data_IF_595606286268
#
_entry.id   IF_595606286268
#
_cell.length_a   1.000
_cell.length_b   1.000
_cell.length_c   1.000
_cell.angle_alpha   90.00
_cell.angle_beta   90.00
_cell.angle_gamma   90.00
#
_symmetry.space_group_name_H-M   'P 1'
#
loop_
_entity.id
_entity.type
_entity.pdbx_description
1 polymer ?
#
# COMPACT_ATOMS: atom_id res chain seq x y z
N UNK A 1 16.33 7.93 4.98
CA UNK A 1 15.75 9.26 3.92
C UNK A 1 15.52 8.72 2.62
N UNK A 2 14.08 9.31 2.68
CA UNK A 2 13.46 8.56 1.45
C UNK A 2 13.72 10.03 0.13
N UNK A 3 14.41 9.49 -0.44
CA UNK A 3 15.30 10.00 -2.14
C UNK A 3 13.57 10.99 -2.27
N UNK A 4 13.55 11.98 -3.52
CA UNK A 4 12.88 12.73 -3.79
C UNK A 4 11.66 12.04 -4.19
N UNK A 5 10.47 12.31 -4.30
CA UNK A 5 9.08 11.94 -3.39
C UNK A 5 8.65 10.30 -4.11
N UNK A 6 8.76 9.39 -3.94
CA UNK A 6 8.28 8.18 -4.46
C UNK A 6 7.08 8.66 -5.54
N UNK A 7 6.08 10.07 -4.67
CA UNK A 7 5.14 10.19 -5.37
C UNK A 7 5.18 10.87 -6.74
N UNK A 8 6.36 11.30 -7.15
CA UNK A 8 6.63 11.86 -8.29
C UNK A 8 7.13 10.85 -9.07
N UNK A 9 6.53 9.40 -9.18
CA UNK A 9 7.03 8.59 -10.28
C UNK A 9 6.27 8.44 -10.99
N UNK A 10 6.54 8.45 -12.38
CA UNK A 10 5.57 8.99 -13.52
C UNK A 10 5.08 7.39 -14.00
N UNK A 11 5.50 5.95 -13.26
CA UNK A 11 4.94 4.97 -13.77
C UNK A 11 3.76 4.94 -12.24
N UNK A 12 3.66 5.70 -11.51
CA UNK A 12 2.53 5.59 -10.68
C UNK A 12 1.33 6.13 -10.99
N UNK A 13 1.65 7.68 -11.57
CA UNK A 13 0.59 8.76 -12.27
C UNK A 13 0.21 8.04 -13.44
N UNK A 14 1.23 7.59 -14.35
CA UNK A 14 0.62 6.98 -15.67
C UNK A 14 -0.45 5.53 -15.25
N UNK A 15 -0.32 4.83 -14.43
CA UNK A 15 -1.35 3.18 -13.81
C UNK A 15 -2.57 4.11 -13.33
N UNK A 16 -2.53 5.30 -12.76
CA UNK A 16 -3.35 6.05 -12.06
C UNK A 16 -4.87 6.85 -13.18
N UNK A 17 -4.03 7.17 -13.94
CA UNK A 17 -4.63 8.05 -14.96
C UNK A 17 -5.22 7.02 -15.95
N UNK A 18 -4.40 5.94 -16.03
CA UNK A 18 -4.88 4.75 -16.57
C UNK A 18 -6.38 4.44 -16.01
N UNK A 19 -6.13 4.08 -14.88
CA UNK A 19 -7.52 3.79 -13.64
C UNK A 19 -8.28 4.71 -13.82
N UNK A 20 -8.22 5.90 -14.02
CA UNK A 20 -9.08 6.87 -14.35
C UNK A 20 -9.58 7.30 -15.82
N UNK A 21 -9.29 6.41 -16.63
CA UNK A 21 -10.27 6.39 -17.80
C UNK A 21 -9.95 7.58 -18.62
N UNK A 22 -8.82 8.73 -18.08
CA UNK A 22 -8.30 10.07 -18.75
C UNK A 22 -9.08 10.90 -18.47
N UNK A 23 -10.30 10.42 -17.40
CA UNK A 23 -11.12 11.50 -16.77
C UNK A 23 -10.54 12.72 -16.36
N UNK A 24 -9.51 12.27 -14.93
CA UNK A 24 -8.12 13.15 -15.15
C UNK A 24 -6.64 13.21 -15.57
N UNK A 25 -6.40 14.12 -16.01
CA UNK A 25 -5.17 14.62 -16.40
C UNK A 25 -4.67 15.06 -15.22
N UNK A 26 -3.50 14.36 -14.58
CA UNK A 26 -2.76 14.79 -13.28
C UNK A 26 -1.31 15.86 -13.74
N UNK A 27 -2.23 16.95 -13.03
CA UNK A 27 -0.38 18.17 -13.67
C UNK A 27 0.47 17.37 -13.24
N UNK A 28 1.73 18.20 -14.16
CA UNK A 28 3.12 17.49 -13.91
C UNK A 28 3.72 18.21 -12.59
N UNK A 29 3.39 18.49 -12.05
CA UNK A 29 3.63 19.46 -10.70
C UNK A 29 3.33 18.95 -9.54
N UNK A 30 2.58 17.76 -9.71
CA UNK A 30 2.02 16.70 -8.47
C UNK A 30 2.76 16.99 -6.72
N UNK A 31 4.36 16.92 -7.01
CA UNK A 31 5.09 16.95 -6.21
C UNK A 31 4.67 18.15 -5.16
N UNK A 32 4.21 19.04 -5.66
CA UNK A 32 4.30 20.47 -5.27
C UNK A 32 2.66 20.78 -4.88
N UNK A 33 1.19 19.75 -4.93
CA UNK A 33 0.39 20.06 -4.74
C UNK A 33 -0.10 18.72 -4.50
N UNK A 34 -0.11 18.14 -3.45
CA UNK A 34 -0.50 16.45 -3.17
C UNK A 34 -1.85 16.58 -3.05
N UNK A 35 -2.58 17.11 -2.04
CA UNK A 35 -3.79 17.43 -2.42
C UNK A 35 -4.70 17.71 -3.28
N UNK A 36 -4.02 18.39 -4.21
CA UNK A 36 -4.84 18.42 -5.84
C UNK A 36 -5.09 17.10 -6.24
N UNK A 37 -3.76 16.25 -6.29
CA UNK A 37 -3.85 14.62 -6.73
C UNK A 37 -4.86 14.16 -5.77
N UNK A 38 -4.50 14.25 -4.84
CA UNK A 38 -6.07 13.37 -4.13
C UNK A 38 -7.08 13.73 -4.61
N UNK A 39 -7.75 14.82 -4.43
CA UNK A 39 -8.93 14.88 -4.75
C UNK A 39 -9.12 15.10 -6.00
N UNK A 40 -8.54 14.66 -7.20
CA UNK A 40 -8.32 14.60 -8.35
C UNK A 40 -9.01 13.02 -8.40
N UNK A 41 -8.08 12.53 -7.80
CA UNK A 41 -8.53 11.04 -7.52
C UNK A 41 -9.74 10.62 -6.93
N UNK A 42 -9.96 10.92 -6.40
CA UNK A 42 -11.37 11.56 -5.45
C UNK A 42 -13.25 11.47 -6.20
N UNK A 43 -12.19 12.65 -7.16
CA UNK A 43 -13.53 12.71 -8.38
C UNK A 43 -13.51 11.79 -9.12
N UNK A 44 -12.13 11.64 -9.54
CA UNK A 44 -12.26 10.09 -10.70
C UNK A 44 -12.81 8.98 -9.83
N UNK A 45 -12.92 8.99 -8.90
CA UNK A 45 -13.74 7.75 -7.92
C UNK A 45 -15.10 7.95 -8.40
N UNK A 46 -14.95 8.82 -8.27
CA UNK A 46 -16.95 9.34 -8.00
C UNK A 46 -17.35 9.79 -6.80
N UNK A 47 -16.51 9.97 -6.22
CA UNK A 47 -16.95 10.06 -4.80
C UNK A 47 -17.20 11.49 -4.01
N UNK A 48 -17.24 12.62 -4.86
CA UNK A 48 -17.59 13.68 -5.10
C UNK A 48 -19.18 13.95 -5.15
N UNK A 49 -19.52 12.98 -5.71
CA UNK A 49 -21.18 12.85 -5.76
C UNK A 49 -21.55 11.67 -4.98
N UNK A 50 -21.23 11.34 -4.11
CA UNK A 50 -21.31 10.70 -2.98
C UNK A 50 -21.52 10.99 -1.66
N UNK A 51 -20.69 12.34 -1.37
CA UNK A 51 -20.82 12.77 -0.15
C UNK A 51 -22.11 13.41 0.18
N UNK A 52 -22.48 13.31 1.56
CA UNK A 52 -23.78 13.59 2.45
C UNK A 52 -23.08 14.82 3.63
N UNK A 53 -22.57 14.94 4.10
CA UNK A 53 -22.15 15.68 5.17
C UNK A 53 -20.80 16.65 4.41
N UNK A 54 -20.00 16.63 3.91
CA UNK A 54 -18.74 17.64 3.12
C UNK A 54 -19.40 17.93 1.73
N UNK A 55 -18.88 19.35 1.84
CA UNK A 55 -19.38 19.96 -0.03
C UNK A 55 -18.07 18.87 -0.52
N UNK A 56 -18.44 19.05 -2.23
CA UNK A 56 -17.85 18.47 -3.36
C UNK A 56 -16.59 19.16 -4.03
N UNK A 57 -16.08 20.01 -2.72
CA UNK A 57 -14.83 20.61 -3.90
C UNK A 57 -13.78 20.44 -3.11
N UNK A 58 -12.60 20.96 -3.36
CA UNK A 58 -11.20 21.11 -3.00
C UNK A 58 -10.83 20.91 -1.85
N UNK A 59 -11.59 22.23 -1.03
CA UNK A 59 -11.46 22.84 0.36
C UNK A 59 -12.77 22.07 1.38
N UNK A 60 -13.49 21.22 0.90
CA UNK A 60 -14.36 20.04 1.91
C UNK A 60 -13.32 19.17 1.61
N UNK A 61 -12.50 18.59 0.53
CA UNK A 61 -12.18 17.02 0.61
C UNK A 61 -10.42 17.48 1.16
N UNK A 62 -10.54 18.72 1.85
CA UNK A 62 -9.09 18.96 2.83
C UNK A 62 -9.55 18.84 4.05
N UNK A 63 -10.83 19.65 4.38
CA UNK A 63 -11.45 19.01 5.55
C UNK A 63 -11.45 18.10 6.14
N UNK A 64 -12.06 17.24 5.23
CA UNK A 64 -12.17 15.47 5.44
C UNK A 64 -11.04 14.88 5.91
N UNK A 65 -9.19 15.34 5.61
CA UNK A 65 -8.32 14.98 6.15
C UNK A 65 -8.08 15.55 7.74
N UNK A 66 -8.40 16.87 7.83
CA UNK A 66 -8.60 17.17 8.67
C UNK A 66 -9.37 16.64 10.18
N UNK A 67 -10.52 16.39 9.80
CA UNK A 67 -11.60 15.78 10.70
C UNK A 67 -11.09 14.30 10.80
N UNK A 68 -10.42 13.91 9.95
CA UNK A 68 -9.57 12.85 10.20
C UNK A 68 -8.60 12.48 11.32
N UNK A 69 -7.52 13.25 11.13
CA UNK A 69 -6.26 13.86 12.14
C UNK A 69 -6.74 14.11 13.29
N UNK A 70 -7.96 14.70 13.64
CA UNK A 70 -8.11 15.43 14.77
C UNK A 70 -9.03 14.48 15.70
N UNK A 71 -10.01 13.30 14.96
CA UNK A 71 -10.41 12.27 15.24
C UNK A 71 -9.44 11.14 15.81
N UNK A 72 -8.51 10.89 15.07
CA UNK A 72 -7.71 10.27 15.56
C UNK A 72 -6.80 10.25 16.59
N UNK A 73 -6.56 11.98 17.31
CA UNK A 73 -6.05 12.31 17.82
C UNK A 73 -6.77 12.42 19.15
N UNK A 74 -7.88 11.95 19.58
CA UNK A 74 -8.87 12.45 19.96
C UNK A 74 -9.31 13.96 20.53
N UNK A 75 -8.81 14.63 19.75
CA UNK A 75 -9.19 16.41 19.96
C UNK A 75 -10.41 16.23 19.95
N UNK A 76 -10.98 17.10 21.22
CA UNK A 76 -12.61 17.35 20.92
C UNK A 76 -12.74 18.60 20.18
N UNK A 77 -13.90 18.02 18.95
CA UNK A 77 -14.36 19.09 17.98
C UNK A 77 -14.95 20.45 18.35
N UNK A 78 -14.45 20.77 19.85
CA UNK A 78 -14.90 22.57 20.43
C UNK A 78 -15.63 23.32 19.45
N UNK A 79 -16.48 23.40 19.14
CA UNK A 79 -17.51 24.93 18.23
C UNK A 79 -17.78 24.46 17.34
N UNK A 80 -17.02 22.90 16.23
CA UNK A 80 -17.71 22.60 15.22
C UNK A 80 -18.93 21.31 15.63
N UNK A 81 -19.84 21.17 14.24
CA UNK A 81 -20.79 20.55 13.88
C UNK A 81 -20.33 19.21 13.37
N UNK A 82 -19.15 18.95 13.94
CA UNK A 82 -18.87 17.50 13.44
C UNK A 82 -19.81 16.27 14.39
N UNK A 83 -19.92 15.57 14.22
CA UNK A 83 -20.30 14.42 14.01
C UNK A 83 -19.88 13.10 14.06
N UNK A 84 -20.05 11.46 14.53
CA UNK A 84 -19.66 10.53 14.51
C UNK A 84 -19.54 9.98 13.10
N UNK A 85 -20.90 10.36 12.12
CA UNK A 85 -21.52 10.34 10.94
C UNK A 85 -20.44 10.64 9.82
N UNK A 86 -20.31 12.52 10.66
CA UNK A 86 -18.81 12.76 9.09
C UNK A 86 -17.73 11.92 9.59
N UNK A 87 -17.00 11.70 10.57
CA UNK A 87 -15.91 11.03 11.05
C UNK A 87 -16.14 9.74 9.90
N UNK A 88 -16.81 9.34 9.67
CA UNK A 88 -17.19 7.53 9.32
C UNK A 88 -17.47 8.16 7.92
N UNK A 89 -17.96 9.15 7.27
CA UNK A 89 -17.42 9.24 6.04
C UNK A 89 -16.41 9.95 5.25
N UNK A 90 -15.63 10.80 6.08
CA UNK A 90 -14.62 10.88 5.82
C UNK A 90 -13.48 10.28 5.71
N UNK A 91 -13.46 8.93 6.72
CA UNK A 91 -12.90 7.74 6.91
C UNK A 91 -12.73 6.79 5.40
N UNK A 92 -14.32 6.13 5.24
CA UNK A 92 -14.96 5.65 3.83
C UNK A 92 -14.06 6.26 3.07
N UNK A 93 -14.02 7.56 2.73
CA UNK A 93 -13.63 8.17 1.03
C UNK A 93 -12.51 8.52 0.88
N UNK A 94 -11.71 8.61 2.15
CA UNK A 94 -10.32 8.84 2.23
C UNK A 94 -9.13 7.51 1.88
N UNK A 95 -10.08 6.47 2.76
CA UNK A 95 -9.35 4.72 2.90
C UNK A 95 -9.49 4.44 0.74
N UNK A 96 -10.91 4.93 0.23
CA UNK A 96 -10.64 5.04 -1.01
C UNK A 96 -9.77 4.92 -2.05
N UNK A 97 -9.61 6.64 -1.67
CA UNK A 97 -8.24 7.46 -2.81
C UNK A 97 -7.22 6.33 -2.09
N UNK A 98 -6.82 6.45 -0.24
CA UNK A 98 -5.51 6.33 -0.40
C UNK A 98 -5.19 4.28 -0.33
N UNK A 99 -6.07 4.00 -0.59
CA UNK A 99 -6.06 2.31 -1.30
C UNK A 99 -5.87 2.18 -2.93
N UNK A 100 -6.34 3.41 -3.68
CA UNK A 100 -6.07 3.17 -5.17
C UNK A 100 -4.48 3.73 -5.18
N UNK A 101 -4.63 5.02 -4.50
CA UNK A 101 -3.23 5.55 -4.43
C UNK A 101 -1.92 5.01 -4.26
N UNK A 102 -1.98 3.86 -3.15
CA UNK A 102 -1.10 2.84 -2.47
C UNK A 102 -1.04 1.63 -4.02
N UNK A 103 -2.16 1.41 -4.39
CA UNK A 103 -2.18 0.09 -5.04
C UNK A 103 -2.42 -1.15 -4.62
N UNK A 104 -3.11 -1.26 -3.31
CA UNK A 104 -3.49 -2.24 -1.85
C UNK A 104 -4.85 -2.40 -2.81
N UNK A 105 -5.00 -3.67 -2.13
CA UNK A 105 -6.28 -4.29 -2.19
C UNK A 105 -6.76 -4.94 -3.32
N UNK A 106 -8.48 -4.19 -3.19
CA UNK A 106 -9.20 -4.05 -4.71
C UNK A 106 -8.25 -3.84 -5.73
N UNK A 107 -7.46 -2.89 -5.72
CA UNK A 107 -6.64 -2.01 -6.48
C UNK A 107 -5.44 -2.75 -6.52
N UNK A 108 -4.95 -3.27 -6.41
CA UNK A 108 -3.89 -4.18 -6.35
C UNK A 108 -2.88 -4.17 -6.90
N UNK A 109 -1.36 -2.89 -7.17
CA UNK A 109 -0.65 -3.05 -8.22
C UNK A 109 0.34 -2.97 -8.23
N UNK A 110 1.07 -4.60 -8.75
CA UNK A 110 2.23 -4.81 -8.51
C UNK A 110 3.23 -3.60 -8.98
N UNK A 111 3.35 -2.95 -10.00
CA UNK A 111 4.65 -1.80 -10.32
C UNK A 111 4.31 -0.59 -9.59
N UNK A 112 3.28 -0.57 -8.48
CA UNK A 112 3.34 0.47 -7.85
C UNK A 112 3.50 0.34 -6.50
N UNK A 113 3.06 -1.20 -6.23
CA UNK A 113 3.79 -1.45 -4.36
C UNK A 113 5.49 -1.68 -5.00
N UNK A 114 6.31 -1.95 -5.45
CA UNK A 114 7.12 -2.01 -6.22
C UNK A 114 7.92 -0.82 -6.50
N UNK A 115 7.11 0.49 -6.66
CA UNK A 115 7.72 1.72 -6.22
C UNK A 115 7.32 2.07 -5.14
N UNK A 116 7.10 1.93 -4.31
CA UNK A 116 6.74 1.88 -2.67
C UNK A 116 7.57 1.67 -1.76
N UNK A 117 7.77 0.18 -1.83
CA UNK A 117 8.12 -1.02 -0.97
C UNK A 117 9.06 -1.92 -2.06
N UNK A 118 9.36 -1.95 -2.59
CA UNK A 118 10.24 -3.03 -3.54
C UNK A 118 11.46 -2.70 -3.25
N UNK A 119 12.51 -1.61 -2.87
CA UNK A 119 13.49 -1.06 -2.73
C UNK A 119 14.05 -1.85 -1.20
N UNK A 120 13.24 -1.91 -0.46
CA UNK A 120 12.83 -1.87 1.45
C UNK A 120 12.67 -3.11 1.21
N UNK A 121 11.93 -4.28 0.46
CA UNK A 121 12.03 -5.54 0.56
C UNK A 121 13.05 -5.88 0.14
N UNK A 122 13.93 -5.28 -0.80
CA UNK A 122 15.12 -6.32 -1.41
C UNK A 122 16.09 -6.26 -0.55
N UNK A 123 16.29 -4.72 0.16
CA UNK A 123 17.27 -4.48 1.46
C UNK A 123 16.94 -5.60 2.38
N UNK A 124 16.09 -5.99 2.89
CA UNK A 124 15.60 -6.88 4.13
C UNK A 124 15.79 -8.47 3.18
N UNK A 125 15.44 -8.74 2.38
CA UNK A 125 16.06 -9.72 1.68
C UNK A 125 17.83 -10.16 0.95
N UNK A 126 17.99 -9.18 1.25
CA UNK A 126 19.71 -9.08 0.97
C UNK A 126 20.26 -9.55 2.46
N UNK A 127 19.75 -8.59 3.85
CA UNK A 127 20.29 -8.55 5.01
C UNK A 127 19.82 -9.96 5.49
N UNK A 128 19.15 -10.76 5.05
CA UNK A 128 18.79 -11.89 5.40
C UNK A 128 19.55 -13.37 4.65
N UNK A 129 19.69 -12.92 3.53
CA UNK A 129 20.82 -13.64 2.82
C UNK A 129 21.78 -13.88 3.04
N UNK A 130 22.65 -12.35 3.50
CA UNK A 130 23.93 -12.24 4.27
C UNK A 130 24.11 -12.79 5.57
N UNK A 131 22.80 -13.21 6.33
CA UNK A 131 23.08 -13.50 7.76
C UNK A 131 23.30 -15.21 7.71
N UNK A 132 22.39 -15.67 6.65
CA UNK A 132 22.13 -16.85 6.14
C UNK A 132 23.68 -17.56 5.99
N UNK A 133 24.02 -16.75 4.78
CA UNK A 133 25.85 -16.84 4.45
C UNK A 133 26.91 -16.87 5.61
N UNK A 134 26.46 -16.31 6.60
CA UNK A 134 27.36 -15.81 7.59
C UNK A 134 27.13 -17.35 8.51
N UNK A 135 26.26 -17.47 8.63
CA UNK A 135 26.20 -18.85 9.32
C UNK A 135 26.38 -20.62 8.92
N UNK A 136 26.86 -20.35 7.32
CA UNK A 136 27.69 -21.21 6.82
C UNK A 136 28.62 -20.72 6.44
N UNK A 137 29.64 -19.85 7.58
CA UNK A 137 31.03 -19.78 7.43
C UNK A 137 31.48 -18.79 6.70
N UNK A 138 30.91 -17.44 6.16
CA UNK A 138 31.03 -16.58 5.28
C UNK A 138 31.19 -15.59 6.49
N UNK A 139 32.50 -14.45 6.15
CA UNK A 139 32.63 -13.14 6.82
C UNK A 139 31.18 -12.53 7.39
N UNK A 140 30.84 -12.30 8.71
CA UNK A 140 30.17 -11.72 9.21
C UNK A 140 29.79 -10.65 9.43
N UNK A 141 29.13 -9.42 9.42
CA UNK A 141 28.31 -8.38 10.40
C UNK A 141 28.12 -8.86 11.83
N UNK A 142 27.90 -8.04 12.67
CA UNK A 142 27.52 -8.43 13.82
C UNK A 142 26.36 -8.12 14.14
N UNK A 143 25.58 -6.95 12.53
CA UNK A 143 24.24 -6.75 13.41
C UNK A 143 23.09 -7.68 13.57
N UNK A 144 22.47 -7.71 14.43
CA UNK A 144 21.19 -8.92 15.06
C UNK A 144 20.14 -8.06 14.42
N UNK A 145 20.22 -6.80 14.75
CA UNK A 145 18.79 -5.88 14.47
C UNK A 145 18.86 -4.49 13.67
N UNK A 146 17.66 -4.47 12.37
CA UNK A 146 17.56 -3.79 11.09
C UNK A 146 16.65 -2.73 11.93
N UNK A 147 16.71 -1.58 12.22
CA UNK A 147 15.56 -0.75 12.44
C UNK A 147 15.28 0.16 11.10
N UNK A 148 13.94 0.36 10.60
CA UNK A 148 13.42 1.59 9.63
C UNK A 148 12.32 2.34 10.27
N UNK A 149 12.55 3.37 9.86
CA UNK A 149 11.93 4.17 10.30
C UNK A 149 11.56 4.74 9.16
N UNK A 150 9.86 4.61 9.02
CA UNK A 150 9.31 5.29 7.47
C UNK A 150 7.58 5.80 7.88
N UNK A 151 7.01 6.00 7.18
CA UNK A 151 5.72 6.84 6.74
C UNK A 151 4.78 5.81 6.24
N UNK A 152 3.38 6.04 6.46
CA UNK A 152 2.12 5.17 6.30
C UNK A 152 2.32 4.89 4.83
N UNK A 153 2.89 5.17 4.03
CA UNK A 153 2.83 5.34 2.05
C UNK A 153 4.04 4.31 2.14
N UNK A 154 5.04 4.09 2.80
CA UNK A 154 5.28 2.55 2.51
C UNK A 154 5.31 1.37 3.68
N UNK A 155 4.58 1.51 4.67
CA UNK A 155 4.41 0.40 5.55
C UNK A 155 3.29 -0.28 5.35
N UNK A 156 2.16 0.33 4.57
CA UNK A 156 0.86 0.27 3.68
C UNK A 156 0.98 -1.16 2.86
N UNK A 157 2.07 -0.36 1.39
CA UNK A 157 2.43 -1.03 -0.30
C UNK A 157 3.05 -2.52 0.80
N UNK A 158 3.85 -2.39 1.81
CA UNK A 158 4.91 -3.21 2.28
C UNK A 158 4.19 -4.75 2.70
N UNK A 159 2.58 -4.26 3.52
CA UNK A 159 1.65 -4.99 4.23
C UNK A 159 1.13 -5.87 3.16
N UNK A 160 1.14 -4.89 2.06
CA UNK A 160 0.38 -6.06 0.60
C UNK A 160 0.97 -7.06 0.27
N UNK A 161 2.44 -6.17 0.21
CA UNK A 161 3.38 -7.25 -0.49
C UNK A 161 3.55 -8.10 0.18
N UNK A 162 3.45 -8.37 1.66
CA UNK A 162 3.06 -9.21 2.43
C UNK A 162 1.94 -10.26 2.46
N UNK A 163 1.20 -9.69 1.88
CA UNK A 163 -0.58 -10.62 1.98
C UNK A 163 -1.11 -10.55 3.09
N UNK A 164 -0.78 -9.13 4.26
CA UNK A 164 -1.00 -9.23 5.19
C UNK A 164 -1.61 -8.00 5.67
N UNK A 165 -2.25 -7.52 4.91
CA UNK A 165 -2.73 -6.22 5.08
C UNK A 165 -4.23 -6.20 5.83
N UNK A 166 -5.25 -7.20 5.35
CA UNK A 166 -6.53 -7.37 6.14
C UNK A 166 -5.98 -8.02 7.71
N UNK A 167 -4.99 -8.84 8.26
CA UNK A 167 -4.55 -9.58 9.37
C UNK A 167 -4.27 -8.18 10.23
N UNK A 168 -3.63 -7.12 9.77
CA UNK A 168 -2.50 -6.44 10.13
C UNK A 168 -3.70 -5.23 10.86
N UNK A 169 -4.38 -5.10 10.19
CA UNK A 169 -4.91 -3.18 9.94
C UNK A 169 -6.70 -3.21 9.66
N UNK A 170 -6.97 -4.60 8.93
CA UNK A 170 -8.51 -4.83 8.48
C UNK A 170 -8.66 -3.62 7.76
N UNK A 171 -9.88 -2.86 7.68
CA UNK A 171 -10.07 -1.83 6.56
C UNK A 171 -9.29 -0.31 7.04
N UNK A 172 -9.00 -0.42 8.35
CA UNK A 172 -8.38 0.79 8.50
C UNK A 172 -6.86 1.04 8.11
N UNK A 173 -5.85 2.14 8.30
CA UNK A 173 -5.11 2.04 7.78
C UNK A 173 -3.89 2.02 9.41
N UNK A 174 -2.59 1.91 9.41
CA UNK A 174 -1.56 1.70 10.08
C UNK A 174 -1.58 2.68 11.33
N UNK A 175 -1.82 2.58 12.73
CA UNK A 175 -1.95 4.01 13.86
C UNK A 175 -0.62 4.58 13.59
N UNK A 176 -0.17 5.45 13.97
CA UNK A 176 1.16 6.13 14.88
C UNK A 176 1.57 5.35 15.68
N UNK A 177 3.24 4.66 15.43
CA UNK A 177 3.80 3.95 16.05
C UNK A 177 3.42 2.47 16.04
N UNK A 178 2.65 2.18 14.79
CA UNK A 178 2.63 1.19 14.16
C UNK A 178 3.73 0.04 13.98
N UNK A 179 4.55 -0.56 13.97
CA UNK A 179 5.59 -1.07 13.66
C UNK A 179 5.44 -2.98 12.92
N UNK A 180 6.10 -3.18 11.96
CA UNK A 180 6.29 -4.75 11.41
C UNK A 180 7.52 -5.04 11.71
N UNK A 181 7.94 -5.93 12.49
CA UNK A 181 8.45 -7.16 12.60
C UNK A 181 9.18 -8.54 11.75
N UNK A 182 9.67 -8.86 11.03
CA UNK A 182 10.08 -9.94 9.82
C UNK A 182 11.38 -10.30 10.59
N UNK A 183 11.41 -11.18 10.92
CA UNK A 183 12.77 -12.07 12.13
C UNK A 183 12.79 -13.47 11.07
N UNK A 184 14.32 -13.52 10.91
CA UNK A 184 14.50 -14.94 10.11
C UNK A 184 15.10 -15.85 11.46
N UNK A 185 14.69 -17.29 11.23
CA UNK A 185 15.33 -18.26 12.02
C UNK A 185 15.34 -19.24 11.53
N UNK A 186 16.05 -19.96 12.09
CA UNK A 186 16.67 -21.01 11.30
C UNK A 186 16.38 -22.64 12.13
N UNK A 187 16.08 -23.43 11.24
CA UNK A 187 16.14 -25.10 12.17
C UNK A 187 16.71 -26.24 11.28
N UNK A 188 18.25 -26.21 11.93
CA UNK A 188 18.75 -26.99 11.41
C UNK A 188 19.46 -26.27 10.49
N UNK A 189 19.51 -26.44 9.07
CA UNK A 189 19.95 -26.29 7.38
C UNK A 189 19.21 -25.24 7.41
N UNK A 190 18.03 -24.99 7.67
CA UNK A 190 17.20 -24.37 7.29
C UNK A 190 16.24 -23.40 7.45
N UNK A 191 15.88 -22.21 6.76
CA UNK A 191 16.17 -21.00 6.79
C UNK A 191 14.42 -20.54 6.96
N UNK A 192 13.48 -20.14 7.95
CA UNK A 192 11.78 -19.53 7.92
C UNK A 192 11.98 -17.99 8.33
N UNK A 193 10.66 -17.65 8.14
CA UNK A 193 10.43 -16.01 8.39
C UNK A 193 9.04 -16.34 9.52
N UNK A 194 9.07 -15.28 10.22
CA UNK A 194 7.76 -14.82 11.02
C UNK A 194 7.77 -13.67 10.92
N UNK A 195 6.79 -13.01 10.99
CA UNK A 195 6.06 -11.97 11.02
C UNK A 195 5.00 -11.37 11.81
N UNK A 196 5.45 -10.14 12.54
CA UNK A 196 4.47 -9.95 13.29
C UNK A 196 4.02 -8.11 13.25
N UNK A 197 2.66 -7.73 13.56
CA UNK A 197 2.53 -6.35 13.49
C UNK A 197 2.26 -5.90 14.77
N UNK A 198 2.48 -4.29 15.11
CA UNK A 198 2.33 -3.85 16.35
C UNK A 198 1.15 -2.42 15.77
N UNK A 199 -0.06 -2.71 16.25
CA UNK A 199 -0.89 -1.60 15.50
C UNK A 199 -1.12 -0.41 16.18
N UNK A 200 -0.58 -0.20 17.82
CA UNK A 200 -0.38 1.11 18.35
C UNK A 200 0.41 0.89 19.52
N UNK A 201 0.32 1.47 20.51
CA UNK A 201 1.40 1.42 21.89
C UNK A 201 1.37 0.23 22.50
N UNK A 202 0.72 -0.45 21.99
CA UNK A 202 0.20 -1.99 22.96
C UNK A 202 1.75 -2.96 22.55
N UNK A 203 1.50 -3.63 23.76
CA UNK A 203 2.23 -4.86 23.45
C UNK A 203 2.00 -5.82 23.21
N UNK A 204 0.52 -5.72 22.33
CA UNK A 204 0.06 -6.75 21.13
C UNK A 204 0.44 -7.00 20.17
N UNK A 205 0.91 -7.90 19.96
CA UNK A 205 1.77 -8.49 18.38
C UNK A 205 0.25 -9.59 17.59
N UNK A 206 0.30 -9.13 16.34
CA UNK A 206 -0.51 -9.77 15.53
C UNK A 206 0.38 -10.62 14.89
N UNK A 207 0.71 -12.18 14.83
CA UNK A 207 1.23 -12.64 13.90
C UNK A 207 0.30 -12.90 12.33
N UNK A 208 1.55 -11.88 11.80
CA UNK A 208 1.19 -12.24 10.08
C UNK A 208 1.70 -13.27 9.40
N UNK A 209 2.83 -14.36 9.82
CA UNK A 209 3.20 -15.61 9.66
C UNK A 209 2.66 -16.32 9.17
N UNK A 210 1.02 -16.59 9.41
CA UNK A 210 0.33 -17.26 8.04
C UNK A 210 -0.42 -16.86 7.09
N UNK A 211 0.11 -15.29 7.14
CA UNK A 211 -0.36 -15.06 5.80
C UNK A 211 0.68 -14.30 4.40
N UNK A 212 2.18 -14.57 5.02
CA UNK A 212 3.09 -14.35 4.06
C UNK A 212 3.18 -15.55 3.04
N UNK A 213 3.54 -14.62 1.84
CA UNK A 213 3.70 -15.37 0.65
C UNK A 213 4.34 -16.55 0.82
N UNK A 214 3.96 -17.95 0.39
CA UNK A 214 5.31 -18.91 0.37
C UNK A 214 5.08 -19.56 1.88
N UNK A 215 4.30 -19.08 2.86
CA UNK A 215 3.56 -20.52 4.03
C UNK A 215 2.86 -21.43 3.47
N UNK A 216 3.38 -22.58 4.40
CA UNK A 216 2.96 -23.91 4.22
C UNK A 216 2.61 -24.36 5.05
N UNK A 217 1.64 -23.60 5.37
CA UNK A 217 0.47 -24.83 7.26
C UNK A 217 1.33 -24.75 8.38
N UNK A 218 2.67 -24.62 8.53
CA UNK A 218 3.25 -24.76 9.55
C UNK A 218 4.40 -23.87 9.87
N UNK A 219 4.92 -23.03 8.69
CA UNK A 219 6.06 -22.57 8.45
C UNK A 219 5.92 -22.31 7.35
N UNK A 220 6.83 -20.41 7.16
CA UNK A 220 7.31 -19.81 5.81
C UNK A 220 8.73 -19.73 5.94
N UNK A 221 9.21 -21.05 4.65
CA UNK A 221 10.47 -20.97 4.30
C UNK A 221 10.81 -19.92 3.54
N UNK A 222 12.10 -19.38 3.69
CA UNK A 222 12.44 -18.24 3.64
C UNK A 222 12.79 -18.02 1.78
N UNK A 223 13.35 -19.09 1.45
CA UNK A 223 13.47 -19.28 0.31
C UNK A 223 11.82 -19.69 -0.89
N UNK A 224 11.41 -20.10 -0.50
CA UNK A 224 9.71 -19.96 -0.77
C UNK A 224 9.05 -18.57 -0.70
N UNK A 225 9.32 -17.98 0.16
CA UNK A 225 8.99 -16.43 0.55
C UNK A 225 9.70 -15.78 -0.88
N UNK A 226 11.03 -15.86 -0.94
CA UNK A 226 11.61 -14.83 -1.49
C UNK A 226 10.87 -14.98 -3.18
N UNK A 227 10.69 -16.31 -3.74
CA UNK A 227 10.33 -16.93 -4.61
C UNK A 227 9.22 -15.84 -5.14
N UNK A 228 8.31 -15.93 -3.98
CA UNK A 228 6.85 -15.73 -4.01
C UNK A 228 6.38 -14.03 -4.19
N UNK A 229 7.63 -13.78 -3.62
CA UNK A 229 7.57 -11.80 -3.54
C UNK A 229 8.41 -11.49 -4.66
N UNK A 230 9.25 -12.03 -5.44
CA UNK A 230 10.06 -11.91 -6.77
C UNK A 230 9.28 -10.85 -7.25
N UNK A 231 8.28 -10.32 -8.10
CA UNK A 231 8.13 -9.32 -8.69
C UNK A 231 8.13 -8.26 -7.96
N UNK A 232 8.12 -7.83 -7.15
CA UNK A 232 7.87 -6.71 -6.12
C UNK A 232 9.55 -6.22 -5.52
N UNK A 233 10.35 -7.05 -5.59
CA UNK A 233 11.43 -7.06 -5.30
C UNK A 233 12.11 -6.11 -6.30
N UNK A 234 13.00 -5.10 -6.09
CA UNK A 234 13.85 -4.42 -6.95
C UNK A 234 15.24 -3.53 -6.37
N UNK A 235 16.26 -3.36 -6.88
CA UNK A 235 16.97 -2.68 -6.54
C UNK A 235 17.37 -1.41 -6.47
N UNK A 236 16.43 -0.51 -6.66
CA UNK A 236 16.57 0.90 -6.80
C UNK A 236 15.24 1.59 -7.05
N UNK A 237 14.13 2.38 -6.63
CA UNK A 237 13.07 3.08 -6.64
C UNK A 237 13.33 4.14 -7.98
N UNK A 238 14.37 4.19 -8.30
CA UNK A 238 14.72 5.35 -9.80
C UNK A 238 14.75 4.54 -10.46
N UNK A 239 15.19 3.17 -10.73
CA UNK A 239 14.67 2.49 -11.69
C UNK A 239 13.32 1.80 -11.93
N UNK A 240 12.74 1.49 -10.83
CA UNK A 240 11.59 1.71 -10.98
C UNK A 240 10.63 2.36 -11.93
N UNK A 241 11.02 3.80 -11.47
CA UNK A 241 10.43 5.25 -12.02
C UNK A 241 10.49 5.44 -13.36
N UNK A 242 11.86 5.02 -13.64
CA UNK A 242 12.02 5.50 -15.66
C UNK A 242 11.59 3.99 -16.26
N UNK A 243 10.90 2.66 -15.87
CA UNK A 243 10.42 1.92 -16.63
C UNK A 243 9.44 1.55 -17.18
N UNK A 244 9.42 3.12 -17.31
CA UNK A 244 7.65 3.23 -18.28
C UNK A 244 7.72 2.31 -19.67
N UNK A 245 8.50 2.27 -20.29
CA UNK A 245 8.18 1.74 -21.52
C UNK A 245 8.10 0.12 -21.26
N UNK A 246 8.33 -0.25 -20.38
CA UNK A 246 7.61 -1.66 -19.59
C UNK A 246 6.14 -1.60 -19.39
N UNK A 247 5.86 -0.42 -19.01
CA UNK A 247 4.37 0.00 -18.48
C UNK A 247 3.44 0.54 -19.77
N UNK A 248 4.38 0.52 -20.74
CA UNK A 248 3.08 0.79 -22.38
C UNK A 248 2.32 -0.10 -22.79
N UNK A 249 3.07 -1.16 -22.36
CA UNK A 249 1.87 -2.60 -22.89
C UNK A 249 0.98 -2.57 -21.74
N UNK A 250 0.64 -2.47 -20.86
CA UNK A 250 0.18 -2.53 -19.54
C UNK A 250 -0.83 -1.34 -19.56
N UNK A 251 -0.66 -0.25 -20.10
CA UNK A 251 -1.18 0.93 -20.16
C UNK A 251 -2.30 0.84 -21.44
N UNK A 252 -1.84 0.50 -22.33
CA UNK A 252 -2.96 -0.59 -23.69
C UNK A 252 -4.02 -1.30 -23.04
N UNK A 253 -3.34 -2.26 -22.18
CA UNK A 253 -4.68 -2.87 -21.60
C UNK A 253 -5.86 -2.45 -20.99
N UNK A 254 -4.89 -0.98 -20.14
CA UNK A 254 -5.53 -0.63 -19.04
C UNK A 254 -6.77 0.30 -20.17
N UNK A 255 -6.60 0.59 -20.85
CA UNK A 255 -7.09 1.98 -21.93
C UNK A 255 -7.85 0.78 -22.46
N UNK A 256 -7.83 -0.25 -22.99
CA UNK A 256 -8.85 -1.08 -23.72
C UNK A 256 -9.88 -2.01 -22.63
N UNK A 257 -9.45 -1.49 -21.54
CA UNK A 257 -10.64 -2.42 -20.78
C UNK A 257 -11.49 -0.96 -20.22
N UNK A 258 -10.76 0.34 -19.80
CA UNK A 258 -11.94 1.08 -19.47
C UNK A 258 -12.72 1.43 -20.39
N UNK A 259 -12.20 1.56 -22.16
CA UNK A 259 -13.09 2.17 -22.98
C UNK A 259 -14.48 0.88 -23.23
N UNK A 260 -13.54 -0.45 -23.03
CA UNK A 260 -14.63 -1.40 -23.36
C UNK A 260 -16.18 -1.51 -22.72
N UNK A 261 -15.90 -0.68 -20.94
CA UNK A 261 -16.81 -1.02 -20.28
C UNK A 261 -17.36 0.41 -19.86
N UNK A 262 -17.31 1.33 -21.17
CA UNK A 262 -17.79 2.86 -20.64
C UNK A 262 -17.22 2.88 -18.76
N UNK A 263 -17.31 4.53 -18.83
CA UNK A 263 -16.77 4.65 -17.15
C UNK A 263 -17.38 4.15 -16.19
N UNK A 264 -16.66 2.93 -15.61
CA UNK A 264 -16.96 1.87 -14.97
C UNK A 264 -17.31 2.64 -13.82
N UNK A 265 -18.39 3.03 -12.84
CA UNK A 265 -18.49 3.74 -11.47
C UNK A 265 -17.81 2.18 -11.00
N UNK A 266 -17.25 2.26 -10.03
CA UNK A 266 -16.05 1.88 -8.60
C UNK A 266 -17.19 0.51 -8.12
N UNK A 267 -18.62 0.51 -7.75
CA UNK A 267 -19.22 -0.10 -7.58
C UNK A 267 -19.20 -1.32 -8.38
N UNK A 268 -19.07 -1.19 -9.90
CA UNK A 268 -19.27 -2.44 -10.86
C UNK A 268 -17.74 -3.09 -10.69
N UNK A 269 -16.68 -2.35 -10.42
CA UNK A 269 -15.10 -2.58 -10.35
C UNK A 269 -15.35 -3.71 -9.08
N UNK A 270 -15.76 -3.02 -8.12
CA UNK A 270 -15.19 -3.58 -6.48
C UNK A 270 -16.54 -4.94 -6.62
N UNK A 271 -18.22 -4.84 -7.61
CA UNK A 271 -19.00 -6.17 -7.57
C UNK A 271 -18.16 -7.21 -8.82
N UNK A 272 -16.99 -7.12 -9.77
CA UNK A 272 -16.82 -7.48 -10.75
C UNK A 272 -15.79 -8.58 -9.79
N UNK A 273 -14.26 -8.04 -9.18
CA UNK A 273 -13.47 -7.94 -8.52
C UNK A 273 -14.06 -9.34 -7.13
N UNK A 274 -15.09 -8.86 -6.35
CA UNK A 274 -15.54 -9.64 -5.57
C UNK A 274 -16.11 -10.83 -6.08
N UNK A 275 -16.95 -11.04 -7.40
CA UNK A 275 -17.14 -12.10 -7.87
C UNK A 275 -16.03 -12.57 -8.60
N UNK A 276 -14.48 -12.56 -8.58
CA UNK A 276 -13.62 -12.82 -9.47
C UNK A 276 -12.96 -13.95 -8.00
N UNK A 277 -12.81 -12.80 -6.65
CA UNK A 277 -11.80 -13.49 -5.37
C UNK A 277 -12.75 -14.59 -5.02
N UNK A 278 -14.00 -14.37 -5.16
CA UNK A 278 -15.20 -15.98 -4.47
C UNK A 278 -14.84 -17.25 -5.48
N UNK A 279 -14.72 -17.20 -6.53
CA UNK A 279 -14.00 -18.01 -7.73
C UNK A 279 -12.63 -18.76 -7.72
N UNK A 280 -11.72 -18.07 -6.78
CA UNK A 280 -10.23 -18.83 -6.44
C UNK A 280 -10.13 -19.32 -4.88
N UNK A 281 -11.31 -19.14 -4.34
CA UNK A 281 -11.34 -19.96 -3.03
C UNK A 281 -12.18 -20.82 -2.84
N UNK A 282 -12.13 -21.18 -4.15
CA UNK A 282 -13.66 -22.59 -4.53
C UNK A 282 -12.51 -23.39 -5.07
#
# INVERSE_FOLDING_TARGET
MLKPSLMDCPVVHALQEAKCAGYVRFPSDYAKNFDSYEYDLWRCLGLDKQVKYFGSDKLSFRLMESVLNEALNNYLFIGTNITDAHVEEARSMYRKVQRITLGIDLYHEPDILRVYSGELLNDIITKMRSKIACRQGKTCDSIVFNGYSSQDLQIFPFLEILRSTKAAVGDDAPLYTSGIFVELYANGKDYFLKAFFRRDHTDFLVDLTPNLPGFQGESCEFESFVSAVRNYSQKSNEKACQDLEKIEGRLKEIEKWGTRNGVVLIDQIESETMKRMKRVEL
#
